data_IF_552133167539
#
_entry.id   IF_552133167539
#
_cell.length_a   1.000
_cell.length_b   1.000
_cell.length_c   1.000
_cell.angle_alpha   90.00
_cell.angle_beta   90.00
_cell.angle_gamma   90.00
#
_symmetry.space_group_name_H-M   'P 1'
#
loop_
_entity.id
_entity.type
_entity.pdbx_description
1 polymer ?
#
# COMPACT_ATOMS: atom_id res chain seq x y z
N UNK A 1 -11.10 17.27 -10.12
CA UNK A 1 -10.19 16.49 -10.63
C UNK A 1 -10.58 14.90 -10.95
N UNK A 2 -10.66 14.69 -12.26
CA UNK A 2 -11.55 13.42 -12.60
C UNK A 2 -10.74 12.51 -12.59
N UNK A 3 -10.80 10.72 -11.62
CA UNK A 3 -10.41 9.35 -12.06
C UNK A 3 -10.69 9.22 -13.01
N UNK A 4 -9.02 8.88 -13.83
CA UNK A 4 -9.33 7.99 -15.44
C UNK A 4 -9.74 6.10 -14.55
N UNK A 5 -10.59 6.00 -14.51
CA UNK A 5 -11.14 4.49 -14.58
C UNK A 5 -10.84 3.52 -15.69
N UNK A 6 -11.01 3.87 -16.82
CA UNK A 6 -10.47 3.23 -18.20
C UNK A 6 -8.65 3.02 -18.14
N UNK A 7 -8.31 3.88 -17.52
CA UNK A 7 -6.75 3.21 -17.24
C UNK A 7 -6.23 2.55 -15.98
N UNK A 8 -7.27 2.61 -14.96
CA UNK A 8 -7.11 1.30 -14.03
C UNK A 8 -7.31 0.13 -14.47
N UNK A 9 -8.39 0.31 -15.43
CA UNK A 9 -9.18 -1.24 -15.87
C UNK A 9 -8.42 -1.85 -16.92
N UNK A 10 -7.16 -0.75 -17.57
CA UNK A 10 -6.37 -1.57 -18.82
C UNK A 10 -5.10 -1.16 -18.35
N UNK A 11 -4.58 -1.18 -16.42
CA UNK A 11 -2.95 -1.14 -16.12
C UNK A 11 -3.05 -2.32 -15.62
N UNK A 12 -1.86 -2.63 -15.87
CA UNK A 12 -1.37 -4.09 -15.27
C UNK A 12 -1.91 -4.52 -13.80
N UNK A 13 -1.97 -5.61 -13.16
CA UNK A 13 -1.85 -5.48 -11.71
C UNK A 13 -0.39 -5.50 -11.04
N UNK A 14 0.56 -5.20 -11.85
CA UNK A 14 2.14 -5.13 -11.32
C UNK A 14 2.25 -3.96 -11.04
N UNK A 15 1.71 -3.12 -12.06
CA UNK A 15 1.92 -2.05 -12.03
C UNK A 15 1.37 -1.29 -11.14
N UNK A 16 -0.24 -1.55 -11.04
CA UNK A 16 -1.03 -1.00 -9.83
C UNK A 16 -0.31 -1.03 -8.46
N UNK A 17 -0.12 -2.84 -8.27
CA UNK A 17 0.96 -3.16 -6.87
C UNK A 17 2.14 -2.11 -6.81
N UNK A 18 2.69 -1.85 -7.45
CA UNK A 18 4.28 -1.05 -7.65
C UNK A 18 3.71 0.36 -7.64
N UNK A 19 3.04 1.11 -8.39
CA UNK A 19 2.67 2.01 -7.64
C UNK A 19 1.90 2.18 -6.18
N UNK A 20 1.27 1.64 -5.94
CA UNK A 20 0.80 2.02 -4.28
C UNK A 20 1.88 1.15 -3.59
N UNK A 21 3.04 0.57 -3.77
CA UNK A 21 3.82 0.42 -2.98
C UNK A 21 4.46 1.41 -2.92
N UNK A 22 5.03 2.54 -3.66
CA UNK A 22 5.55 3.89 -3.92
C UNK A 22 4.67 5.05 -3.02
N UNK A 23 3.23 5.24 -3.84
CA UNK A 23 2.78 6.49 -3.10
C UNK A 23 2.46 5.86 -1.99
N UNK A 24 1.74 4.77 -1.26
CA UNK A 24 1.77 4.78 0.08
C UNK A 24 2.06 4.97 0.96
N UNK A 25 2.16 5.87 2.62
CA UNK A 25 3.07 6.47 3.02
C UNK A 25 3.60 5.66 3.81
N UNK A 26 4.07 4.83 3.88
CA UNK A 26 4.90 3.14 4.31
C UNK A 26 6.42 4.09 5.18
N UNK A 27 6.48 3.96 6.20
CA UNK A 27 7.68 3.35 6.48
C UNK A 27 8.99 3.02 5.82
N UNK A 28 10.34 3.10 6.33
CA UNK A 28 11.06 2.31 5.52
C UNK A 28 11.33 0.60 5.78
N UNK A 29 10.65 0.45 7.15
CA UNK A 29 10.89 -0.97 7.29
C UNK A 29 9.45 -1.96 6.36
N UNK A 30 8.28 -1.07 6.11
CA UNK A 30 7.47 -1.14 5.63
C UNK A 30 7.24 -1.32 3.88
N UNK A 31 8.35 -0.81 3.79
CA UNK A 31 8.38 -0.77 2.18
C UNK A 31 9.81 -1.75 2.23
N UNK A 32 10.49 -1.56 3.00
CA UNK A 32 11.76 -3.15 2.94
C UNK A 32 10.85 -4.62 2.57
N UNK A 33 9.97 -4.41 3.51
CA UNK A 33 8.89 -5.89 3.81
C UNK A 33 8.04 -5.90 2.34
N UNK A 34 7.69 -5.06 1.77
CA UNK A 34 7.12 -5.58 0.10
C UNK A 34 8.34 -5.59 -0.75
N UNK A 35 9.02 -5.05 -0.40
CA UNK A 35 10.25 -5.47 -1.79
C UNK A 35 10.96 -7.13 -1.48
N UNK A 36 10.92 -7.46 -0.29
CA UNK A 36 11.23 -8.60 0.03
C UNK A 36 10.20 -9.88 -0.13
N UNK A 37 8.75 -8.96 -0.29
CA UNK A 37 7.84 -10.44 -0.67
C UNK A 37 8.01 -10.81 -2.38
N UNK A 38 8.21 -12.37 -1.97
CA UNK A 38 8.85 -13.18 -3.16
C UNK A 38 7.93 -13.28 -4.53
N UNK A 39 6.14 -12.95 -4.67
CA UNK A 39 5.36 -13.10 -5.45
C UNK A 39 4.97 -11.63 -5.63
N UNK A 40 4.02 -11.55 -6.79
CA UNK A 40 3.28 -10.00 -6.78
C UNK A 40 2.03 -10.70 -6.01
N UNK A 41 1.56 -11.81 -5.64
CA UNK A 41 0.44 -12.33 -5.15
C UNK A 41 1.05 -11.63 -3.24
N UNK A 42 2.14 -12.41 -2.53
CA UNK A 42 2.49 -12.26 -1.75
C UNK A 42 2.46 -10.52 -1.15
N UNK A 43 3.42 -10.01 -2.00
CA UNK A 43 3.10 -8.83 -1.67
C UNK A 43 1.86 -8.11 -2.45
N UNK A 44 1.37 -8.41 -2.69
CA UNK A 44 -0.37 -7.55 -2.46
C UNK A 44 -1.01 -7.66 -1.41
N UNK A 45 -0.93 -8.85 -0.96
CA UNK A 45 -1.57 -9.48 0.84
C UNK A 45 -0.88 -8.87 1.32
N UNK A 46 0.05 -8.60 1.68
CA UNK A 46 1.21 -7.87 2.31
C UNK A 46 0.67 -6.31 2.38
N UNK A 47 0.48 -5.89 1.29
CA UNK A 47 0.31 -4.14 1.12
C UNK A 47 -1.43 -3.89 1.36
N UNK A 48 -2.31 -5.30 1.06
CA UNK A 48 -3.55 -5.10 2.19
C UNK A 48 -3.92 -5.05 3.62
N UNK A 49 -3.00 -6.12 4.09
CA UNK A 49 -2.82 -6.59 5.81
C UNK A 49 -1.62 -5.19 6.08
N UNK A 50 -1.03 -4.51 5.40
CA UNK A 50 -0.47 -3.31 5.89
C UNK A 50 -1.26 -1.88 5.94
N UNK A 51 -1.96 -1.91 4.78
CA UNK A 51 -2.81 -0.99 4.80
C UNK A 51 -4.28 -0.98 6.31
N UNK A 52 -4.89 -2.37 6.20
CA UNK A 52 -6.14 -2.74 7.23
C UNK A 52 -5.68 -2.18 8.44
N UNK A 53 -3.91 -2.61 9.06
CA UNK A 53 -3.44 -2.79 10.28
C UNK A 53 -3.44 -0.81 10.60
N UNK A 54 -2.97 -0.03 9.36
CA UNK A 54 -3.22 1.76 9.78
C UNK A 54 -4.31 1.90 9.65
N UNK A 55 -5.79 1.66 9.24
CA UNK A 55 -6.75 2.16 9.12
C UNK A 55 -7.48 1.64 10.42
N UNK A 56 -7.16 0.14 10.77
CA UNK A 56 -7.61 -0.28 12.03
C UNK A 56 -7.17 0.75 13.32
N UNK A 57 -5.66 1.10 13.58
CA UNK A 57 -5.03 1.91 14.50
C UNK A 57 -5.94 3.20 14.29
N UNK A 58 -7.03 3.08 14.76
CA UNK A 58 -7.81 4.48 15.05
C UNK A 58 -6.62 5.97 15.12
N UNK A 59 -7.25 6.96 14.79
CA UNK A 59 -6.38 8.27 15.33
C UNK A 59 -5.44 8.51 16.73
N UNK A 60 -4.42 8.12 16.36
CA UNK A 60 -3.25 8.04 18.19
C UNK A 60 -3.71 9.64 18.38
N UNK A 61 -3.85 9.75 19.48
CA UNK A 61 -4.19 10.59 20.57
C UNK A 61 -2.71 10.51 20.84
N UNK A 62 -1.36 11.02 20.01
CA UNK A 62 -0.58 11.86 20.44
C UNK A 62 -1.08 12.81 21.63
N UNK A 63 -1.15 12.28 22.92
CA UNK A 63 -0.98 13.22 24.12
C UNK A 63 0.79 13.36 24.05
N UNK A 64 0.45 14.72 23.93
CA UNK A 64 1.49 15.73 24.06
C UNK A 64 1.90 15.73 25.25
N UNK A 65 3.48 15.28 25.91
CA UNK A 65 3.40 15.06 27.25
C UNK A 65 5.02 16.36 27.15
#
# INVERSE_FOLDING_TARGET
>A
MTIDWNAIDNSSTELLVNSLCILSPYKPREKQALLEAETLSKRSEMLIAMTEMSMSSGPSTEQIQ
#
